data_IF_813480892868
#
_entry.id   IF_813480892868
#
_cell.length_a   1.000
_cell.length_b   1.000
_cell.length_c   1.000
_cell.angle_alpha   90.00
_cell.angle_beta   90.00
_cell.angle_gamma   90.00
#
_symmetry.space_group_name_H-M   'P 1'
#
loop_
_entity.id
_entity.type
_entity.pdbx_description
1 polymer ?
#
# COMPACT_ATOMS: atom_id res chain seq x y z
N UNK A 1 -17.18 4.24 7.60
CA UNK A 1 -17.79 4.35 6.89
C UNK A 1 -18.18 5.98 6.84
N UNK A 2 -18.48 7.05 5.88
CA UNK A 2 -19.08 7.98 5.94
C UNK A 2 -20.81 8.08 5.91
N UNK A 3 -21.56 8.91 6.19
CA UNK A 3 -22.92 8.97 6.21
C UNK A 3 -23.33 8.56 4.58
N UNK A 4 -22.74 9.04 3.98
CA UNK A 4 -23.36 8.90 2.37
C UNK A 4 -22.51 8.19 1.53
N UNK A 5 -22.13 7.11 1.95
CA UNK A 5 -22.00 6.31 1.11
C UNK A 5 -23.29 5.66 0.31
N UNK A 6 -22.59 5.01 -0.86
CA UNK A 6 -21.61 4.58 -1.29
C UNK A 6 -21.06 5.96 -2.01
N UNK A 7 -21.74 7.61 -2.09
CA UNK A 7 -21.08 8.44 -2.77
C UNK A 7 -19.48 9.02 -2.84
N UNK A 8 -19.54 8.71 -1.30
CA UNK A 8 -17.66 8.90 -0.72
C UNK A 8 -17.08 7.66 -0.26
N UNK A 9 -15.87 7.81 -0.61
CA UNK A 9 -15.30 6.41 0.20
C UNK A 9 -15.30 5.93 1.76
N UNK A 10 -15.13 4.94 2.24
CA UNK A 10 -15.00 4.88 3.97
C UNK A 10 -13.14 5.02 4.05
N UNK A 11 -13.27 5.28 5.15
CA UNK A 11 -11.81 5.57 5.60
C UNK A 11 -11.04 4.41 6.05
N UNK A 12 -10.06 3.95 5.85
CA UNK A 12 -9.47 2.86 6.27
C UNK A 12 -7.55 3.18 7.15
N UNK A 13 -7.63 2.48 7.74
CA UNK A 13 -6.36 3.18 8.82
C UNK A 13 -6.07 1.44 10.00
N UNK A 14 -4.55 1.25 9.38
CA UNK A 14 -3.87 0.59 10.23
C UNK A 14 -3.73 0.86 11.84
N UNK A 15 -4.29 0.12 12.29
CA UNK A 15 -3.99 0.06 13.96
C UNK A 15 -2.99 -0.29 14.42
N UNK A 16 -2.43 -1.07 14.07
CA UNK A 16 -0.60 -0.93 14.67
C UNK A 16 0.19 -0.38 13.47
N UNK A 17 1.52 0.21 14.12
CA UNK A 17 2.35 0.70 13.43
C UNK A 17 2.53 0.02 12.16
N UNK A 18 2.98 0.52 11.23
CA UNK A 18 3.10 -0.22 10.02
C UNK A 18 4.08 0.88 9.04
N UNK A 19 5.53 0.25 8.52
CA UNK A 19 6.84 0.98 8.12
C UNK A 19 6.09 0.66 6.45
N UNK A 20 5.52 1.62 5.58
CA UNK A 20 5.11 1.27 4.12
C UNK A 20 5.38 2.94 3.25
N UNK A 21 5.76 2.50 2.16
CA UNK A 21 5.83 4.08 1.79
C UNK A 21 4.84 4.62 0.88
N UNK A 22 3.38 4.07 1.30
CA UNK A 22 2.13 4.94 1.06
C UNK A 22 1.17 5.04 2.47
N UNK A 23 1.73 4.48 3.70
CA UNK A 23 1.44 4.43 5.18
C UNK A 23 1.86 5.61 5.54
N UNK A 24 1.07 6.49 6.13
CA UNK A 24 1.07 7.72 7.22
C UNK A 24 1.57 7.35 8.62
N UNK A 25 2.05 8.18 9.38
CA UNK A 25 2.72 7.48 10.51
C UNK A 25 1.57 7.38 11.47
N UNK A 26 0.65 8.19 11.37
CA UNK A 26 -0.76 8.17 12.00
C UNK A 26 -1.49 7.06 11.50
N UNK A 27 -0.91 6.03 10.62
CA UNK A 27 -1.79 4.67 9.68
C UNK A 27 -2.33 4.81 8.58
N UNK A 28 -2.86 5.72 8.51
CA UNK A 28 -3.95 6.29 7.42
C UNK A 28 -3.10 5.44 5.87
N UNK A 29 -3.94 5.12 4.92
CA UNK A 29 -3.64 4.73 3.56
C UNK A 29 -3.51 5.93 2.87
N UNK A 30 -2.73 5.80 2.15
CA UNK A 30 -2.51 7.09 0.83
C UNK A 30 -2.75 6.22 -0.62
N UNK A 31 -4.05 5.88 -1.53
CA UNK A 31 -4.21 5.03 -2.07
C UNK A 31 -5.41 5.76 -2.98
N UNK A 32 -5.71 5.72 -4.55
CA UNK A 32 -6.13 6.13 -5.52
C UNK A 32 -7.64 6.29 -4.96
N UNK A 33 -7.93 4.83 -4.74
CA UNK A 33 -9.34 4.30 -4.95
C UNK A 33 -10.01 4.48 -3.67
N UNK A 34 -9.58 4.99 -2.53
CA UNK A 34 -9.84 6.18 -1.44
C UNK A 34 -10.00 7.62 -1.26
N UNK A 35 -9.39 8.08 -2.19
CA UNK A 35 -9.76 9.16 -2.89
C UNK A 35 -11.21 9.46 -3.14
N UNK A 36 -11.91 11.08 -2.96
CA UNK A 36 -13.25 11.78 -3.24
C UNK A 36 -13.14 11.43 -5.01
N UNK A 37 -14.27 10.97 -5.41
CA UNK A 37 -14.52 11.51 -7.13
C UNK A 37 -14.60 12.90 -7.63
N UNK A 38 -13.49 13.61 -7.32
CA UNK A 38 -13.33 14.84 -7.94
C UNK A 38 -12.11 14.66 -9.23
N UNK A 39 -12.38 15.23 -10.29
CA UNK A 39 -11.77 15.25 -11.52
C UNK A 39 -10.32 16.22 -10.84
N UNK A 40 -9.20 15.55 -10.56
CA UNK A 40 -8.03 16.32 -10.14
C UNK A 40 -7.05 16.00 -11.50
N UNK A 41 -6.66 17.21 -12.29
CA UNK A 41 -5.50 16.62 -13.39
C UNK A 41 -4.34 16.79 -12.33
N UNK A 42 -4.06 17.29 -11.47
CA UNK A 42 -2.97 17.66 -11.39
C UNK A 42 -2.25 16.45 -10.28
N UNK A 43 -3.39 15.51 -9.85
CA UNK A 43 -3.16 14.52 -9.23
C UNK A 43 -2.01 13.19 -9.44
N UNK A 44 -2.61 13.64 -10.93
CA UNK A 44 -1.99 12.05 -11.73
C UNK A 44 -2.49 10.57 -11.96
N UNK A 45 -3.64 11.01 -11.15
CA UNK A 45 -4.53 9.78 -11.20
C UNK A 45 -5.76 9.57 -12.04
N UNK A 46 -5.66 8.78 -13.39
CA UNK A 46 -6.77 8.61 -13.55
C UNK A 46 -8.34 8.52 -12.76
N UNK A 47 -9.45 9.82 -13.24
CA UNK A 47 -10.61 9.03 -12.87
C UNK A 47 -11.32 7.91 -12.61
N UNK A 48 -10.84 6.89 -12.95
CA UNK A 48 -11.29 5.47 -13.26
C UNK A 48 -10.28 4.34 -11.91
N UNK A 49 -9.00 5.04 -11.28
CA UNK A 49 -8.66 4.95 -10.03
C UNK A 49 -8.79 5.55 -8.65
N UNK A 50 -9.85 5.98 -8.97
CA UNK A 50 -10.58 6.96 -7.94
C UNK A 50 -11.59 6.01 -7.29
N UNK A 51 -12.24 6.57 -6.33
CA UNK A 51 -13.45 5.95 -5.16
C UNK A 51 -14.53 6.36 -6.34
N UNK A 52 -14.84 5.40 -6.69
CA UNK A 52 -16.72 5.39 -7.38
C UNK A 52 -17.79 4.31 -7.02
N UNK A 53 -19.22 4.59 -6.76
CA UNK A 53 -20.06 3.72 -5.99
C UNK A 53 -20.17 2.70 -6.22
N UNK A 54 -20.04 2.12 -7.33
CA UNK A 54 -19.92 0.39 -8.09
C UNK A 54 -18.45 -0.25 -7.18
N UNK A 55 -17.39 0.16 -6.40
CA UNK A 55 -16.84 -0.38 -5.90
C UNK A 55 -17.06 -0.60 -4.60
N UNK A 56 -16.74 -1.89 -3.40
CA UNK A 56 -16.89 -2.19 -2.54
C UNK A 56 -15.52 -2.62 -2.14
N UNK A 57 -16.10 -2.99 -0.87
CA UNK A 57 -15.20 -3.30 0.46
C UNK A 57 -13.91 -4.39 -0.10
N UNK A 58 -14.64 -5.21 -1.15
CA UNK A 58 -13.89 -6.51 -1.31
C UNK A 58 -12.52 -5.78 -2.30
N UNK A 59 -13.50 -4.90 -3.27
CA UNK A 59 -12.30 -4.31 -4.38
C UNK A 59 -11.23 -3.53 -3.79
N UNK A 60 -11.52 -2.68 -2.25
CA UNK A 60 -10.56 -1.56 -1.49
C UNK A 60 -9.85 -2.66 -1.17
N UNK A 61 -10.25 -3.94 -0.49
CA UNK A 61 -9.12 -4.92 0.05
C UNK A 61 -8.11 -5.30 -1.06
N UNK A 62 -8.80 -5.40 -2.38
CA UNK A 62 -7.78 -6.11 -3.25
C UNK A 62 -6.83 -4.92 -3.49
N UNK A 63 -7.29 -3.67 -3.84
CA UNK A 63 -6.38 -2.58 -3.77
C UNK A 63 -5.16 -2.59 -2.72
N UNK A 64 -5.37 -2.78 -1.60
CA UNK A 64 -4.81 -2.70 -0.29
C UNK A 64 -3.55 -3.37 -0.56
N UNK A 65 -3.91 -4.98 -0.95
CA UNK A 65 -3.43 -6.34 -1.10
C UNK A 65 -2.37 -5.79 -2.11
N UNK A 66 -2.71 -5.66 -3.17
CA UNK A 66 -1.96 -4.79 -4.15
C UNK A 66 -1.01 -3.86 -3.78
N UNK A 67 -1.16 -2.95 -3.46
CA UNK A 67 -0.18 -1.40 -2.91
C UNK A 67 0.82 -2.19 -1.78
N UNK A 68 0.54 -2.86 -1.16
CA UNK A 68 1.73 -3.57 -0.07
C UNK A 68 2.52 -4.35 -1.01
N UNK A 69 1.98 -5.70 -1.89
CA UNK A 69 2.97 -6.02 -2.65
C UNK A 69 3.74 -5.08 -3.69
N UNK A 70 3.12 -3.93 -4.31
CA UNK A 70 3.74 -3.25 -4.89
C UNK A 70 3.51 -1.73 -5.00
N UNK A 71 4.73 -1.34 -3.62
CA UNK A 71 4.62 0.28 -3.35
C UNK A 71 4.35 1.06 -4.61
N UNK A 72 3.93 2.16 -4.32
CA UNK A 72 3.51 3.13 -5.80
C UNK A 72 5.00 4.47 -4.74
N UNK A 73 6.58 4.42 -5.66
CA UNK A 73 7.02 4.94 -5.06
C UNK A 73 7.19 6.41 -5.71
N UNK A 74 6.48 7.21 -6.50
CA UNK A 74 6.02 8.72 -7.21
C UNK A 74 5.35 9.20 -6.11
N UNK A 75 4.77 9.06 -5.26
CA UNK A 75 4.00 9.78 -4.80
C UNK A 75 3.81 8.88 -3.13
N UNK A 76 4.86 9.04 -2.24
CA UNK A 76 4.99 8.16 -1.12
C UNK A 76 4.60 9.00 0.01
N UNK A 77 3.35 8.53 0.15
CA UNK A 77 2.51 9.12 1.87
C UNK A 77 4.50 9.04 3.14
N UNK A 78 5.31 7.83 3.50
CA UNK A 78 6.44 8.08 3.58
C UNK A 78 7.75 7.87 2.95
N UNK A 79 8.20 9.29 2.54
CA UNK A 79 9.56 9.29 1.94
C UNK A 79 10.73 8.51 2.33
N UNK A 80 10.79 8.52 3.15
CA UNK A 80 11.84 7.40 3.99
C UNK A 80 12.07 5.71 3.77
N UNK A 81 10.70 5.21 3.54
CA UNK A 81 10.43 3.95 3.64
C UNK A 81 10.53 3.91 1.96
N UNK A 82 9.99 4.87 1.30
CA UNK A 82 9.91 5.02 -0.33
C UNK A 82 11.46 4.83 -0.68
N UNK A 83 12.38 5.83 -0.72
CA UNK A 83 13.74 5.95 -0.54
C UNK A 83 14.58 4.40 -0.32
N UNK A 84 13.92 3.57 0.56
CA UNK A 84 14.63 2.51 1.41
C UNK A 84 14.18 1.25 0.57
N UNK A 85 13.03 1.46 -0.13
CA UNK A 85 12.06 0.17 -0.59
C UNK A 85 12.90 0.47 -2.24
N UNK A 86 13.20 1.79 -2.71
CA UNK A 86 13.85 1.78 -4.24
C UNK A 86 14.78 1.38 -3.84
N UNK A 87 16.29 1.77 -3.21
CA UNK A 87 17.25 0.95 -2.83
C UNK A 87 17.69 -0.70 -2.55
N UNK A 88 16.49 -0.72 -2.07
CA UNK A 88 16.24 -2.56 -1.88
C UNK A 88 15.70 -2.90 -3.20
N UNK A 89 14.89 -2.83 -3.97
CA UNK A 89 14.72 -3.28 -5.06
C UNK A 89 15.32 -3.06 -6.45
N UNK A 90 16.24 -1.98 -6.40
CA UNK A 90 17.39 -1.73 -7.44
C UNK A 90 18.44 -2.28 -7.08
N UNK A 91 18.49 -2.74 -6.14
CA UNK A 91 19.93 -4.09 -5.50
C UNK A 91 19.58 -5.28 -6.04
N UNK A 92 18.79 -5.35 -6.14
CA UNK A 92 17.61 -7.00 -6.18
C UNK A 92 18.10 -7.71 -4.61
N UNK A 93 17.45 -6.74 -3.66
CA UNK A 93 17.49 -7.43 -2.35
C UNK A 93 18.90 -7.34 -1.35
N UNK A 94 19.90 -7.28 -2.02
CA UNK A 94 21.10 -6.92 -1.60
C UNK A 94 21.34 -6.32 -0.41
N UNK A 95 20.63 -4.90 -0.50
CA UNK A 95 20.31 -3.71 0.09
C UNK A 95 19.39 -4.59 1.37
N UNK A 96 19.66 -5.04 2.57
CA UNK A 96 18.87 -5.46 3.20
C UNK A 96 18.07 -4.41 4.64
N UNK A 97 18.28 -3.21 4.57
CA UNK A 97 17.60 -2.14 5.36
C UNK A 97 16.49 -1.78 5.71
N UNK A 98 15.80 -2.06 4.35
CA UNK A 98 14.34 -2.09 4.01
C UNK A 98 13.64 -3.63 4.50
N UNK A 99 14.12 -4.19 4.38
CA UNK A 99 14.12 -5.68 5.18
C UNK A 99 13.90 -5.95 6.47
N UNK A 100 15.39 -5.37 7.48
CA UNK A 100 15.44 -5.26 8.17
C UNK A 100 14.77 -4.86 9.29
N UNK A 101 14.15 -3.36 8.21
CA UNK A 101 12.87 -2.50 9.53
C UNK A 101 11.77 -3.20 9.39
N UNK A 102 11.86 -3.65 8.12
CA UNK A 102 10.04 -4.12 7.95
C UNK A 102 10.36 -5.46 9.42
N UNK A 103 10.82 -6.38 9.44
CA UNK A 103 11.19 -7.60 10.21
C UNK A 103 11.12 -7.54 11.71
N UNK A 104 11.79 -5.99 11.95
CA UNK A 104 11.37 -5.20 13.23
C UNK A 104 10.34 -4.90 13.70
N UNK A 105 9.90 -4.04 12.90
CA UNK A 105 8.28 -3.02 13.33
C UNK A 105 7.45 -3.91 13.13
N UNK A 106 7.35 -5.33 12.51
CA UNK A 106 6.34 -5.71 12.20
C UNK A 106 6.66 -7.72 12.70
N UNK A 107 7.23 -7.30 14.29
CA UNK A 107 7.72 -9.08 14.61
C UNK A 107 6.83 -8.99 15.39
N UNK A 108 5.29 -8.67 15.21
CA UNK A 108 4.43 -8.95 16.18
C UNK A 108 2.72 -9.21 15.69
N UNK A 109 2.76 -9.11 14.40
CA UNK A 109 1.60 -9.77 13.98
C UNK A 109 1.46 -10.27 12.83
N UNK A 110 1.47 -12.07 13.09
CA UNK A 110 2.07 -12.66 11.96
C UNK A 110 0.75 -13.26 11.19
N UNK A 111 -0.72 -12.65 10.82
CA UNK A 111 -1.73 -12.83 9.82
C UNK A 111 -2.07 -11.91 8.48
N UNK A 112 -1.29 -10.87 8.42
CA UNK A 112 -1.59 -10.34 6.80
C UNK A 112 -0.01 -10.27 5.90
N UNK A 113 1.02 -10.20 6.66
CA UNK A 113 1.69 -10.62 5.91
C UNK A 113 2.15 -12.01 5.12
N UNK A 114 1.54 -12.98 5.41
CA UNK A 114 1.43 -14.52 5.20
C UNK A 114 1.32 -14.45 3.65
N UNK A 115 0.09 -13.65 3.36
CA UNK A 115 -0.28 -13.95 1.85
C UNK A 115 1.41 -13.23 0.74
N UNK A 116 1.73 -12.31 1.17
CA UNK A 116 2.67 -11.94 0.44
C UNK A 116 4.24 -12.32 0.23
N UNK A 117 4.49 -12.59 1.33
CA UNK A 117 5.93 -13.44 1.61
C UNK A 117 5.94 -14.71 0.75
N UNK A 118 4.64 -15.10 0.55
CA UNK A 118 4.76 -17.20 0.17
C UNK A 118 4.75 -16.81 -1.50
N UNK A 119 4.38 -15.67 -1.98
CA UNK A 119 4.19 -15.44 -3.50
C UNK A 119 5.46 -14.85 -4.16
N UNK A 120 6.50 -14.16 -3.75
CA UNK A 120 7.46 -13.50 -3.77
C UNK A 120 8.80 -14.37 -4.27
N UNK A 121 8.29 -15.78 -3.15
CA UNK A 121 9.30 -16.95 -3.42
C UNK A 121 9.20 -17.98 -4.04
N UNK A 122 8.24 -17.69 -5.28
CA UNK A 122 7.98 -19.01 -6.33
C UNK A 122 8.05 -18.35 -7.80
N UNK A 123 8.54 -17.54 -7.90
CA UNK A 123 8.68 -16.88 -9.03
C UNK A 123 10.30 -16.46 -9.70
N UNK A 124 11.17 -16.55 -8.70
CA UNK A 124 12.68 -16.53 -8.33
C UNK A 124 13.34 -18.15 -8.90
N UNK A 125 12.39 -19.17 -9.24
CA UNK A 125 12.61 -20.72 -9.13
C UNK A 125 12.15 -21.68 -10.35
N UNK A 126 11.97 -21.50 -11.24
CA UNK A 126 11.77 -21.99 -12.61
C UNK A 126 11.87 -21.74 -13.32
N UNK A 127 13.04 -22.46 -14.09
CA UNK A 127 13.68 -22.59 -15.39
C UNK A 127 14.14 -21.63 -16.01
#
# INVERSE_FOLDING_TARGET
>A
FPPDYPYNPPSIKFLTKVWHPNVYENGDLCISILHPPVDDPQSGELPCERWNPTQNVRTILLSVISLLNEPNTSSPANVDASVMYRKWKDSKGKDKEYENIIKYVHSFNQLIIIVMIVFSQKTSGSK
#
